data_IF_460139009522
#
_entry.id   IF_460139009522
#
_cell.length_a   1.000
_cell.length_b   1.000
_cell.length_c   1.000
_cell.angle_alpha   90.00
_cell.angle_beta   90.00
_cell.angle_gamma   90.00
#
_symmetry.space_group_name_H-M   'P 1'
#
loop_
_entity.id
_entity.type
_entity.pdbx_description
1 polymer ?
#
# COMPACT_ATOMS: atom_id res chain seq x y z
N UNK A 1 -1.14 -0.97 21.57
CA UNK A 1 -0.01 -0.90 21.25
C UNK A 1 1.05 0.10 21.94
N UNK A 2 2.14 0.08 22.05
CA UNK A 2 3.02 0.93 22.83
C UNK A 2 3.62 2.07 21.39
N UNK A 3 4.32 3.05 21.90
CA UNK A 3 4.34 3.97 20.77
C UNK A 3 5.46 3.47 20.20
N UNK A 4 6.60 3.26 20.60
CA UNK A 4 7.39 2.53 20.01
C UNK A 4 6.78 1.34 19.21
N UNK A 5 6.62 0.29 18.99
CA UNK A 5 6.17 -0.70 18.29
C UNK A 5 5.18 0.19 17.41
N UNK A 6 4.01 0.87 18.04
CA UNK A 6 3.42 1.47 16.58
C UNK A 6 4.18 2.48 15.88
N UNK A 7 5.15 3.40 16.30
CA UNK A 7 5.66 3.98 15.43
C UNK A 7 6.54 3.32 14.33
N UNK A 8 6.74 2.09 14.73
CA UNK A 8 7.65 0.65 14.27
C UNK A 8 7.06 0.08 12.97
N UNK A 9 5.87 -0.24 13.02
CA UNK A 9 4.80 -0.89 12.27
C UNK A 9 4.03 0.69 11.60
N UNK A 10 4.11 1.37 11.67
CA UNK A 10 3.69 2.76 11.01
C UNK A 10 4.79 3.22 10.10
N UNK A 11 6.26 3.28 10.05
CA UNK A 11 7.30 3.64 9.09
C UNK A 11 7.22 1.98 8.12
N UNK A 12 6.92 1.25 8.62
CA UNK A 12 6.68 -0.58 7.73
C UNK A 12 5.58 -0.32 6.53
N UNK A 13 4.63 0.46 7.30
CA UNK A 13 3.61 0.32 6.33
C UNK A 13 4.11 1.42 5.71
N UNK A 14 4.24 2.70 5.89
CA UNK A 14 5.07 3.81 5.42
C UNK A 14 5.92 2.96 4.05
N UNK A 15 6.48 2.51 4.21
CA UNK A 15 7.41 1.69 3.29
C UNK A 15 6.76 1.00 2.08
N UNK A 16 6.13 -0.19 2.77
CA UNK A 16 5.34 -0.36 1.85
C UNK A 16 4.36 0.65 0.48
N UNK A 17 3.73 1.60 0.96
CA UNK A 17 2.98 2.36 0.20
C UNK A 17 4.18 3.25 -0.86
N UNK A 18 5.33 3.19 -0.05
CA UNK A 18 6.13 4.28 -1.12
C UNK A 18 6.55 2.85 -2.25
N UNK A 19 6.58 1.79 -2.13
CA UNK A 19 6.60 0.48 -2.64
C UNK A 19 5.54 0.46 -4.02
N UNK A 20 3.96 0.44 -3.67
CA UNK A 20 3.22 0.71 -4.58
C UNK A 20 2.89 1.95 -5.46
N UNK A 21 3.21 3.55 -4.56
CA UNK A 21 3.61 3.93 -5.26
C UNK A 21 4.58 3.98 -6.57
N UNK A 22 5.98 3.02 -6.55
CA UNK A 22 6.68 2.88 -7.76
C UNK A 22 6.32 1.59 -8.76
N UNK A 23 5.50 0.93 -8.52
CA UNK A 23 4.43 0.45 -9.07
C UNK A 23 3.73 0.87 -9.77
N UNK A 24 2.79 2.02 -9.50
CA UNK A 24 2.09 2.58 -10.24
C UNK A 24 2.42 4.01 -10.75
N UNK A 25 3.65 4.38 -10.46
CA UNK A 25 4.22 5.44 -11.50
C UNK A 25 4.69 5.39 -12.80
N UNK A 26 5.07 4.29 -13.58
CA UNK A 26 5.17 4.19 -14.42
C UNK A 26 3.25 3.68 -15.95
N UNK A 27 2.61 4.55 -15.34
CA UNK A 27 1.32 4.24 -15.86
C UNK A 27 1.17 4.49 -17.29
N UNK A 28 2.39 5.42 -17.50
CA UNK A 28 2.20 5.97 -19.04
C UNK A 28 2.59 4.90 -20.27
N UNK A 29 3.28 4.19 -19.70
CA UNK A 29 3.92 2.69 -20.50
C UNK A 29 3.09 2.03 -20.84
N UNK A 30 1.70 2.02 -20.66
CA UNK A 30 0.97 1.00 -20.86
C UNK A 30 0.27 1.66 -21.79
N UNK A 31 -0.03 0.46 -22.66
CA UNK A 31 -0.93 0.81 -24.19
C UNK A 31 -2.66 0.63 -23.92
N UNK A 32 -2.98 -0.24 -22.83
CA UNK A 32 -4.35 -0.34 -22.24
C UNK A 32 -4.38 1.20 -21.90
N UNK A 33 -5.87 2.09 -22.42
CA UNK A 33 -6.32 3.38 -21.81
C UNK A 33 -6.97 3.25 -20.29
N UNK A 34 -7.55 2.09 -19.99
CA UNK A 34 -8.55 2.37 -19.12
C UNK A 34 -7.12 1.45 -17.90
N UNK A 35 -6.43 0.71 -18.21
CA UNK A 35 -4.81 0.25 -17.21
C UNK A 35 -4.39 1.89 -16.92
N UNK A 36 -4.19 2.14 -18.01
CA UNK A 36 -3.32 3.85 -17.68
C UNK A 36 -4.12 4.49 -16.84
N UNK A 37 -5.38 4.63 -16.63
CA UNK A 37 -6.35 5.54 -16.18
C UNK A 37 -6.54 5.03 -14.80
N UNK A 38 -6.46 3.97 -14.55
CA UNK A 38 -6.67 3.10 -13.31
C UNK A 38 -5.41 2.87 -12.41
N UNK A 39 -4.11 3.11 -13.00
CA UNK A 39 -3.01 3.11 -12.59
C UNK A 39 -2.63 4.63 -12.14
N UNK A 40 -2.76 5.59 -13.39
CA UNK A 40 -2.62 6.70 -12.49
C UNK A 40 -3.79 6.93 -11.39
N UNK A 41 -4.80 6.78 -11.28
CA UNK A 41 -5.77 6.54 -10.20
C UNK A 41 -5.36 6.12 -8.57
N UNK A 42 -4.46 5.03 -8.96
CA UNK A 42 -3.99 4.06 -8.20
C UNK A 42 -2.93 4.91 -7.52
N UNK A 43 -1.54 5.26 -8.14
CA UNK A 43 -0.91 6.37 -7.87
C UNK A 43 -1.51 7.42 -6.90
N UNK A 44 -2.50 7.80 -7.41
CA UNK A 44 -3.02 8.91 -6.60
C UNK A 44 -3.00 8.68 -5.33
N UNK A 45 -4.28 7.13 -5.28
CA UNK A 45 -4.45 6.83 -3.94
C UNK A 45 -3.12 6.33 -2.79
N UNK A 46 -2.02 6.07 -3.55
CA UNK A 46 -1.01 5.66 -2.16
C UNK A 46 0.11 6.89 -2.38
N UNK A 47 -0.29 8.53 -2.89
CA UNK A 47 0.14 9.31 -2.42
C UNK A 47 -0.34 9.43 -1.12
N UNK A 48 -2.13 9.66 -1.39
CA UNK A 48 -2.82 10.08 -0.02
C UNK A 48 -2.67 8.75 1.27
N UNK A 49 -2.38 7.31 0.92
CA UNK A 49 -2.25 6.71 2.13
C UNK A 49 -0.23 7.82 2.79
N UNK A 50 0.17 7.28 1.94
CA UNK A 50 2.13 7.94 2.06
C UNK A 50 1.46 9.13 2.98
N UNK A 51 0.67 10.48 2.52
CA UNK A 51 0.39 11.42 3.54
C UNK A 51 -0.43 10.89 4.93
N UNK A 52 -1.24 10.17 4.69
CA UNK A 52 -2.03 10.15 6.18
C UNK A 52 -1.02 9.30 6.98
N UNK A 53 -0.24 8.33 7.04
CA UNK A 53 0.49 7.54 7.46
C UNK A 53 1.35 8.79 7.84
N UNK A 54 2.38 9.17 6.99
CA UNK A 54 3.10 10.45 7.32
C UNK A 54 2.90 11.59 8.52
N UNK A 55 1.49 11.83 8.31
CA UNK A 55 1.02 12.63 9.45
C UNK A 55 0.93 11.70 11.07
N UNK A 56 0.24 10.57 10.72
CA UNK A 56 0.03 9.85 12.13
C UNK A 56 1.53 9.95 12.82
N UNK A 57 2.33 9.55 11.97
CA UNK A 57 3.76 9.18 12.79
C UNK A 57 4.60 10.82 13.10
N UNK A 58 4.63 11.62 12.55
CA UNK A 58 4.94 13.10 12.69
C UNK A 58 4.16 13.34 14.20
N UNK A 59 2.47 13.05 13.64
CA UNK A 59 1.70 13.31 15.59
C UNK A 59 2.27 12.74 16.85
N UNK A 60 2.49 11.45 16.46
CA UNK A 60 3.27 10.55 17.56
C UNK A 60 4.69 11.13 17.96
N UNK A 61 5.63 12.40 17.57
CA UNK A 61 6.75 12.37 18.01
C UNK A 61 8.06 11.73 16.60
N UNK A 62 7.34 10.72 16.14
CA UNK A 62 7.97 10.25 15.28
C UNK A 62 8.94 10.92 13.84
N UNK A 63 9.80 10.67 13.21
CA UNK A 63 9.91 10.76 12.36
C UNK A 63 9.94 9.80 10.98
N UNK A 64 9.26 10.20 9.93
CA UNK A 64 8.62 9.05 8.86
C UNK A 64 9.90 9.05 8.21
N UNK A 65 10.23 7.20 7.92
CA UNK A 65 11.50 6.76 7.73
C UNK A 65 10.97 5.76 6.88
N UNK A 66 11.72 5.74 6.13
CA UNK A 66 11.56 3.88 4.85
C UNK A 66 12.42 3.06 5.75
N UNK A 67 12.33 1.98 6.67
CA UNK A 67 12.73 1.09 6.64
C UNK A 67 13.67 0.53 5.64
N UNK A 68 13.52 0.51 4.45
CA UNK A 68 14.17 -0.07 3.05
C UNK A 68 14.20 1.39 2.78
N UNK A 69 15.67 1.30 1.87
CA UNK A 69 16.02 2.64 1.13
C UNK A 69 16.38 1.61 -0.32
N UNK A 70 15.92 2.54 -1.02
CA UNK A 70 16.31 2.20 -2.89
C UNK A 70 14.53 1.62 -3.26
N UNK A 71 15.22 1.39 -4.81
CA UNK A 71 13.74 1.48 -5.67
C UNK A 71 13.27 -0.12 -5.83
N UNK A 72 13.81 -0.85 -5.06
CA UNK A 72 13.16 -2.61 -5.05
C UNK A 72 12.54 -2.42 -3.37
N UNK A 73 11.45 -1.84 -3.46
CA UNK A 73 10.95 -2.01 -2.20
C UNK A 73 10.30 -3.30 -1.83
N UNK A 74 9.31 -3.34 -3.01
CA UNK A 74 8.21 -4.64 -3.33
C UNK A 74 9.12 -6.17 -3.32
N UNK A 75 9.67 -6.05 -4.41
CA UNK A 75 10.81 -7.47 -4.12
C UNK A 75 11.45 -7.82 -2.78
N UNK A 76 11.82 -6.54 -2.18
CA UNK A 76 11.92 -7.07 -0.68
C UNK A 76 11.37 -7.38 0.21
N UNK A 77 9.98 -6.88 -0.06
CA UNK A 77 9.52 -7.11 0.81
C UNK A 77 8.10 -8.28 0.62
N UNK A 78 8.25 -8.73 -0.86
CA UNK A 78 7.48 -9.79 -1.15
C UNK A 78 7.67 -11.09 -2.09
N UNK A 79 9.22 -10.76 -2.26
CA UNK A 79 10.25 -11.56 -2.72
C UNK A 79 9.33 -11.81 -4.46
N UNK A 80 9.04 -10.60 -5.12
CA UNK A 80 8.29 -10.27 -6.53
C UNK A 80 9.42 -9.48 -7.23
N UNK A 81 10.07 -10.31 -8.10
CA UNK A 81 10.94 -9.34 -9.30
C UNK A 81 10.08 -8.54 -10.79
N UNK A 82 10.60 -7.23 -10.58
CA UNK A 82 9.86 -6.87 -11.46
C UNK A 82 10.02 -6.31 -12.82
N UNK A 83 11.75 -6.29 -13.06
CA UNK A 83 12.36 -6.12 -13.90
C UNK A 83 12.35 -6.15 -14.88
N UNK A 84 12.10 -7.52 -15.17
CA UNK A 84 11.79 -8.52 -16.66
C UNK A 84 9.76 -8.66 -17.29
N UNK A 85 9.05 -8.07 -16.45
CA UNK A 85 7.86 -8.77 -16.53
C UNK A 85 7.02 -7.44 -17.33
N UNK A 86 6.96 -7.73 -18.95
CA UNK A 86 6.64 -7.17 -20.12
C UNK A 86 4.86 -7.57 -20.05
N UNK A 87 4.70 -8.65 -19.88
CA UNK A 87 3.22 -8.70 -19.99
C UNK A 87 1.89 -8.07 -19.32
N UNK A 88 1.24 -7.94 -19.61
CA UNK A 88 0.94 -7.09 -18.63
C UNK A 88 -0.68 -7.87 -18.01
N UNK A 89 -1.22 -8.99 -18.19
CA UNK A 89 -1.88 -9.83 -17.37
C UNK A 89 -0.58 -10.47 -16.11
N UNK A 90 0.15 -10.64 -16.68
CA UNK A 90 1.75 -11.40 -15.22
C UNK A 90 0.96 -10.25 -14.79
N UNK A 91 1.55 -8.52 -14.94
CA UNK A 91 1.48 -7.34 -13.99
C UNK A 91 0.27 -7.45 -13.44
N UNK A 92 -0.85 -7.24 -13.67
CA UNK A 92 -1.63 -7.29 -13.14
C UNK A 92 -2.10 -8.33 -11.83
N UNK A 93 -1.63 -9.29 -12.30
CA UNK A 93 -1.56 -10.94 -11.35
C UNK A 93 -0.68 -10.67 -10.22
N UNK A 94 0.46 -9.47 -10.42
CA UNK A 94 1.95 -9.44 -9.82
C UNK A 94 1.23 -8.47 -9.01
N UNK A 95 0.59 -7.13 -9.33
CA UNK A 95 -0.12 -6.24 -8.60
C UNK A 95 -1.40 -6.48 -7.81
N UNK A 96 -2.22 -7.33 -8.34
CA UNK A 96 -3.62 -7.95 -7.33
C UNK A 96 -2.45 -8.22 -6.25
N UNK A 97 -1.84 -9.38 -6.77
CA UNK A 97 -1.29 -10.36 -5.05
C UNK A 97 -0.75 -9.01 -3.96
N UNK A 98 -0.25 -8.74 -4.35
CA UNK A 98 0.71 -7.25 -3.78
C UNK A 98 -0.35 -6.66 -3.07
N UNK A 99 -1.83 -5.98 -3.18
CA UNK A 99 -2.42 -5.61 -3.12
C UNK A 99 -3.35 -6.39 -1.72
N UNK A 100 -3.59 -7.37 -2.21
CA UNK A 100 -3.90 -8.12 -1.44
C UNK A 100 -3.08 -8.72 -0.57
N UNK A 101 -2.04 -8.58 -0.34
CA UNK A 101 -0.98 -8.55 0.86
C UNK A 101 -1.23 -7.53 1.65
N UNK A 102 -1.29 -5.83 1.24
CA UNK A 102 -1.41 -5.30 1.85
C UNK A 102 -2.83 -4.98 2.26
N UNK A 103 -3.71 -5.32 1.48
CA UNK A 103 -5.16 -5.43 2.56
C UNK A 103 -4.92 -6.32 3.97
N UNK A 104 -4.41 -7.49 3.58
CA UNK A 104 -4.47 -8.27 4.58
C UNK A 104 -3.52 -7.25 5.74
N UNK A 105 -2.49 -6.95 5.45
CA UNK A 105 -1.53 -5.95 6.34
C UNK A 105 -1.76 -5.10 6.84
N UNK A 106 -3.12 -4.15 6.07
CA UNK A 106 -3.67 -3.36 6.85
C UNK A 106 -5.16 -4.31 7.92
N UNK A 107 -5.59 -5.08 7.51
CA UNK A 107 -6.29 -5.57 8.43
C UNK A 107 -6.12 -6.52 9.75
N UNK A 108 -4.96 -6.81 9.74
CA UNK A 108 -3.84 -7.55 11.07
C UNK A 108 -3.87 -6.06 11.89
N UNK A 109 -3.58 -4.98 11.11
CA UNK A 109 -2.35 -3.69 11.91
C UNK A 109 -4.02 -2.85 12.58
N UNK A 110 -5.32 -2.77 11.90
CA UNK A 110 -6.44 -2.48 12.06
C UNK A 110 -6.69 -3.18 13.60
N UNK A 111 -7.19 -4.67 13.26
CA UNK A 111 -7.46 -5.59 14.38
C UNK A 111 -6.73 -4.95 15.64
N UNK A 112 -5.34 -5.17 15.73
CA UNK A 112 -4.64 -4.98 16.52
C UNK A 112 -4.71 -3.49 17.36
N UNK A 113 -5.34 -2.64 16.65
CA UNK A 113 -5.45 -1.11 17.12
C UNK A 113 -6.33 -1.31 17.87
N UNK A 114 -7.57 -1.78 17.14
CA UNK A 114 -9.29 -2.05 17.65
C UNK A 114 -9.00 -2.82 19.11
N UNK A 115 -8.21 -3.73 19.71
CA UNK A 115 -8.04 -4.30 20.60
C UNK A 115 -7.90 -2.95 21.75
N UNK A 116 -6.93 -2.61 21.63
CA UNK A 116 -6.57 -1.25 22.17
C UNK A 116 -7.47 -0.37 22.92
N UNK A 117 -8.24 -0.32 24.26
CA UNK A 117 -8.98 0.75 24.63
C UNK A 117 -8.84 2.27 24.64
N UNK A 118 -7.34 2.70 24.16
CA UNK A 118 -6.89 4.14 23.79
C UNK A 118 -7.49 4.93 22.35
N UNK A 119 -8.38 5.91 22.87
CA UNK A 119 -8.74 6.85 21.86
C UNK A 119 -7.90 6.71 20.67
N UNK A 120 -6.56 7.46 20.91
CA UNK A 120 -5.58 7.48 19.72
C UNK A 120 -5.76 6.03 19.11
N UNK A 121 -5.45 4.84 19.35
CA UNK A 121 -5.60 3.92 19.03
C UNK A 121 -6.47 3.10 18.11
N UNK A 122 -7.53 3.61 17.94
CA UNK A 122 -9.25 3.54 17.59
C UNK A 122 -8.94 4.32 16.92
N UNK A 123 -8.97 6.03 16.59
CA UNK A 123 -8.76 6.93 16.21
C UNK A 123 -7.34 6.36 14.73
N UNK A 124 -6.25 5.74 14.82
CA UNK A 124 -5.59 5.49 14.22
C UNK A 124 -6.01 4.32 13.36
N UNK A 125 -6.51 3.75 14.37
CA UNK A 125 -7.03 2.04 12.98
C UNK A 125 -8.56 3.14 12.50
N UNK A 126 -9.18 3.98 12.71
CA UNK A 126 -10.38 3.96 11.58
C UNK A 126 -9.62 5.01 10.22
N UNK A 127 -8.20 5.59 10.42
CA UNK A 127 -7.55 6.12 9.23
C UNK A 127 -6.75 5.07 8.60
N UNK A 128 -6.42 3.80 9.30
CA UNK A 128 -5.59 2.79 8.68
C UNK A 128 -6.50 2.24 8.18
N UNK A 129 -7.91 1.70 8.37
CA UNK A 129 -9.23 0.96 7.72
C UNK A 129 -9.62 2.04 6.18
N UNK A 130 -9.68 3.21 6.21
CA UNK A 130 -9.51 3.46 4.68
C UNK A 130 -8.60 2.90 4.00
N UNK A 131 -7.29 3.16 4.55
CA UNK A 131 -6.40 2.77 3.57
C UNK A 131 -6.60 1.14 2.98
N UNK A 132 -6.73 0.30 4.11
CA UNK A 132 -7.42 -1.15 4.06
C UNK A 132 -8.10 -1.37 2.91
N UNK A 133 -9.66 -0.33 2.79
CA UNK A 133 -10.33 -0.68 1.92
C UNK A 133 -9.95 -0.59 0.32
N UNK A 134 -9.31 0.59 0.52
CA UNK A 134 -9.01 1.11 -1.16
C UNK A 134 -7.38 -0.22 -1.60
N UNK A 135 -6.90 -0.19 -0.61
CA UNK A 135 -6.30 -1.29 -1.00
C UNK A 135 -7.31 -2.60 -1.82
N UNK A 136 -8.28 -2.67 -1.00
CA UNK A 136 -8.87 -4.26 -1.43
C UNK A 136 -9.72 -3.57 -2.64
N UNK A 137 -10.11 -2.43 -2.51
CA UNK A 137 -10.84 -2.27 -4.02
C UNK A 137 -10.27 -2.14 -5.25
N UNK A 138 -8.62 -1.90 -5.30
CA UNK A 138 -7.69 -1.70 -6.17
C UNK A 138 -7.14 -3.03 -6.48
N UNK A 139 -7.27 -4.10 -5.25
CA UNK A 139 -7.25 -5.48 -5.63
C UNK A 139 -8.13 -6.56 -6.67
N UNK A 140 -9.29 -6.05 -6.36
CA UNK A 140 -10.93 -6.38 -6.87
C UNK A 140 -10.36 -5.88 -8.38
N UNK A 141 -10.37 -4.82 -8.34
CA UNK A 141 -10.28 -4.22 -9.76
C UNK A 141 -9.02 -4.89 -10.77
N UNK A 142 -7.93 -4.92 -10.21
CA UNK A 142 -7.17 -5.81 -10.62
C UNK A 142 -6.79 -7.00 -11.54
N UNK A 143 -7.84 -8.02 -10.40
CA UNK A 143 -8.76 -9.04 -10.37
C UNK A 143 -9.78 -9.29 -11.73
N UNK A 144 -10.71 -8.56 -11.52
CA UNK A 144 -11.93 -8.36 -12.14
C UNK A 144 -10.59 -8.16 -13.91
N UNK A 145 -9.96 -6.70 -14.09
CA UNK A 145 -9.41 -6.26 -15.06
C UNK A 145 -8.59 -7.61 -15.93
N UNK A 146 -7.96 -8.59 -15.10
CA UNK A 146 -7.24 -10.15 -15.53
C UNK A 146 -8.13 -11.01 -16.50
N UNK A 147 -9.32 -11.18 -16.05
CA UNK A 147 -10.66 -11.50 -16.94
C UNK A 147 -11.44 -10.83 -17.95
N UNK A 148 -11.07 -10.07 -17.99
CA UNK A 148 -11.41 -8.99 -19.02
C UNK A 148 -10.02 -8.68 -20.74
N UNK A 149 -9.11 -9.07 -19.94
CA UNK A 149 -8.21 -9.04 -21.15
C UNK A 149 -7.64 -9.73 -22.07
#
# INVERSE_FOLDING_TARGET
MDDEKLNKELNKILTLEHGHLGMYGNYIEHEDKEIRRAFRRFMEVEEEHIGKISRIIRNLGGKPSLIVDGGDIIGKFFGVTMNTVSDTKEILKIYSFIEKKSHEGYAKFVSQLEQDTQERNQFIAEIAAANMLEAHLMQLWLENKMQTI
#
